data_IF_208788517242
#
_entry.id   IF_208788517242
#
_cell.length_a   1.000
_cell.length_b   1.000
_cell.length_c   1.000
_cell.angle_alpha   90.00
_cell.angle_beta   90.00
_cell.angle_gamma   90.00
#
_symmetry.space_group_name_H-M   'P 1'
#
loop_
_entity.id
_entity.type
_entity.pdbx_description
1 polymer ?
#
# COMPACT_ATOMS: atom_id res chain seq x y z
N UNK A 1 -5.59 9.74 -20.96
CA UNK A 1 -5.81 8.68 -19.92
C UNK A 1 -6.73 7.36 -20.29
N UNK A 2 -7.24 6.52 -20.20
CA UNK A 2 -8.29 5.40 -19.98
C UNK A 2 -8.71 5.55 -18.35
N UNK A 3 -9.58 5.62 -18.34
CA UNK A 3 -10.23 5.64 -16.66
C UNK A 3 -10.67 4.21 -16.70
N UNK A 4 -10.40 3.73 -15.81
CA UNK A 4 -11.51 2.69 -15.77
C UNK A 4 -12.42 2.91 -14.25
N UNK A 5 -13.72 2.37 -14.57
CA UNK A 5 -14.49 2.38 -12.82
C UNK A 5 -14.71 0.70 -12.35
N UNK A 6 -14.86 1.16 -11.30
CA UNK A 6 -14.29 0.16 -10.42
C UNK A 6 -15.54 -0.02 -10.12
N UNK A 7 -16.36 -1.22 -9.41
CA UNK A 7 -17.23 -1.66 -8.80
C UNK A 7 -16.98 -1.25 -7.52
N UNK A 8 -17.93 -1.17 -6.22
CA UNK A 8 -17.35 -0.96 -4.83
C UNK A 8 -16.71 -2.24 -4.49
N UNK A 9 -17.77 -3.67 -4.96
CA UNK A 9 -16.72 -4.70 -4.61
C UNK A 9 -15.53 -4.87 -5.21
N UNK A 10 -14.76 -4.77 -6.22
CA UNK A 10 -13.47 -4.05 -7.10
C UNK A 10 -12.78 -3.74 -5.85
N UNK A 11 -13.65 -2.19 -5.56
CA UNK A 11 -12.93 -1.52 -4.89
C UNK A 11 -12.25 -2.00 -3.87
N UNK A 12 -13.60 -2.60 -2.63
CA UNK A 12 -13.19 -3.26 -1.16
C UNK A 12 -12.34 -4.26 -1.15
N UNK A 13 -11.77 -4.98 -2.64
CA UNK A 13 -10.95 -6.14 -2.75
C UNK A 13 -9.51 -5.21 -2.63
N UNK A 14 -9.44 -4.17 -3.55
CA UNK A 14 -8.06 -3.52 -3.83
C UNK A 14 -7.63 -3.03 -2.29
N UNK A 15 -8.77 -2.19 -1.52
CA UNK A 15 -8.57 -1.92 -0.58
C UNK A 15 -7.78 -2.68 0.57
N UNK A 16 -8.44 -3.87 0.34
CA UNK A 16 -7.95 -5.01 1.34
C UNK A 16 -6.97 -5.93 1.07
N UNK A 17 -6.44 -5.82 -0.24
CA UNK A 17 -5.14 -6.16 -1.13
C UNK A 17 -3.60 -5.20 -0.42
N UNK A 18 -4.15 -4.04 -0.61
CA UNK A 18 -3.55 -2.43 -0.21
C UNK A 18 -2.96 -2.62 1.32
N UNK A 19 -4.31 -2.96 1.96
CA UNK A 19 -4.18 -2.92 3.16
C UNK A 19 -3.02 -3.87 3.62
N UNK A 20 -3.05 -5.28 3.27
CA UNK A 20 -2.54 -6.75 3.51
C UNK A 20 -1.03 -5.89 3.48
N UNK A 21 -0.51 -5.22 2.05
CA UNK A 21 1.09 -4.72 1.17
C UNK A 21 1.67 -3.90 2.51
N UNK A 22 0.61 -3.41 2.72
CA UNK A 22 1.63 -2.25 3.83
C UNK A 22 1.72 -3.07 5.43
N UNK A 23 0.67 -3.78 5.59
CA UNK A 23 0.80 -4.75 6.84
C UNK A 23 2.57 -5.45 6.79
N UNK A 24 2.71 -6.27 5.62
CA UNK A 24 3.60 -7.07 4.72
C UNK A 24 4.91 -6.58 4.91
N UNK A 25 4.64 -4.32 4.53
CA UNK A 25 5.87 -4.49 4.40
C UNK A 25 6.34 -3.52 5.71
N UNK A 26 5.55 -2.94 6.46
CA UNK A 26 5.88 -2.62 7.90
C UNK A 26 6.32 -3.52 8.61
N UNK A 27 6.13 -5.01 8.56
CA UNK A 27 6.93 -6.12 9.25
C UNK A 27 8.47 -6.40 8.79
N UNK A 28 8.57 -6.25 7.15
CA UNK A 28 9.75 -6.29 6.85
C UNK A 28 10.38 -4.88 7.36
N UNK A 29 10.14 -3.71 7.34
CA UNK A 29 11.18 -2.75 7.76
C UNK A 29 11.21 -3.13 9.31
N UNK A 30 10.42 -2.98 9.99
CA UNK A 30 10.92 -4.23 11.43
C UNK A 30 12.06 -4.53 11.41
N UNK A 31 11.84 -5.66 10.09
CA UNK A 31 13.31 -6.76 10.32
C UNK A 31 14.49 -6.20 9.63
N UNK A 32 14.25 -5.26 8.94
CA UNK A 32 15.45 -4.96 8.38
C UNK A 32 16.02 -3.78 9.26
N UNK A 33 15.28 -3.42 10.06
CA UNK A 33 16.21 -2.07 10.88
C UNK A 33 16.54 -2.81 11.96
N UNK A 34 16.18 -4.01 12.29
CA UNK A 34 16.71 -4.95 13.45
C UNK A 34 17.88 -5.56 13.11
N UNK A 35 17.98 -6.26 11.44
CA UNK A 35 19.50 -6.16 10.75
C UNK A 35 20.15 -5.34 10.59
N UNK A 36 19.74 -3.89 11.00
CA UNK A 36 20.90 -2.78 10.43
C UNK A 36 20.79 -2.78 8.75
N UNK A 37 19.53 -3.04 8.13
CA UNK A 37 20.09 -2.98 6.67
C UNK A 37 18.96 -1.50 5.91
N UNK A 38 19.40 -1.38 5.40
CA UNK A 38 18.97 -0.06 4.20
C UNK A 38 17.56 -0.33 4.48
N UNK A 39 16.56 0.69 4.49
CA UNK A 39 14.82 0.44 4.69
C UNK A 39 14.33 1.97 3.38
N UNK A 40 14.93 2.71 2.70
CA UNK A 40 14.81 3.85 2.41
C UNK A 40 13.64 3.15 0.81
N UNK A 41 14.14 2.01 -0.03
CA UNK A 41 13.22 1.84 -0.35
C UNK A 41 11.88 1.13 0.01
N UNK A 42 11.92 0.23 1.38
CA UNK A 42 10.49 -0.29 2.01
C UNK A 42 9.61 1.13 2.37
N UNK A 43 10.59 2.51 2.98
CA UNK A 43 9.98 2.88 3.67
C UNK A 43 8.99 4.11 1.72
N UNK A 44 9.46 4.26 0.85
CA UNK A 44 9.36 5.19 -0.70
C UNK A 44 7.83 4.05 -1.11
N UNK A 45 8.23 2.33 -0.98
CA UNK A 45 7.22 1.75 -1.17
C UNK A 45 6.05 1.47 -0.18
N UNK A 46 6.02 1.62 0.83
CA UNK A 46 4.83 1.63 1.88
C UNK A 46 4.10 3.52 1.62
N UNK A 47 5.25 3.96 1.49
CA UNK A 47 4.28 5.42 1.16
C UNK A 47 3.74 5.35 0.19
N UNK A 48 3.90 4.88 -1.62
CA UNK A 48 3.26 4.62 -2.43
C UNK A 48 1.69 3.98 -1.81
N UNK A 49 2.01 2.65 -1.39
CA UNK A 49 0.71 2.20 -0.98
C UNK A 49 -0.13 2.85 -0.08
N UNK A 50 0.50 3.54 0.78
CA UNK A 50 -0.59 4.47 1.68
C UNK A 50 -1.18 5.73 0.80
N UNK A 51 -0.50 6.20 -0.06
CA UNK A 51 -1.31 7.23 -0.96
C UNK A 51 -2.23 6.47 -1.63
N UNK A 52 -1.90 5.15 -2.55
CA UNK A 52 -2.89 4.90 -3.37
C UNK A 52 -4.26 4.61 -2.16
N UNK A 53 -4.24 4.03 -1.57
CA UNK A 53 -5.16 3.40 -0.43
C UNK A 53 -5.77 5.34 -0.19
N UNK A 54 -5.42 6.01 -0.02
CA UNK A 54 -5.80 7.08 0.52
C UNK A 54 -6.53 7.72 -0.89
N UNK A 55 -6.13 8.04 -2.00
CA UNK A 55 -6.77 8.34 -3.24
C UNK A 55 -7.86 7.82 -3.16
N UNK A 56 -7.83 5.83 -2.77
CA UNK A 56 -9.28 5.15 -3.20
C UNK A 56 -10.14 5.11 -2.44
N UNK A 57 -9.71 5.71 -1.29
CA UNK A 57 -10.63 6.37 -0.21
C UNK A 57 -12.09 7.24 -0.51
N UNK A 58 -11.13 8.04 -1.16
CA UNK A 58 -12.02 9.07 -2.04
C UNK A 58 -12.73 9.15 -3.50
N UNK A 59 -12.33 7.90 -4.09
CA UNK A 59 -13.07 7.00 -5.20
C UNK A 59 -14.44 6.97 -4.27
N UNK A 60 -15.40 7.32 -4.88
CA UNK A 60 -17.03 7.07 -5.42
C UNK A 60 -17.37 6.90 -6.52
#
# INVERSE_FOLDING_TARGET
>A
MKTVKLTDEELAIIKTVLTMQIKDIDREIRFAQAGGKNIESLIEIQQQYKNVFEILNYAE
#
